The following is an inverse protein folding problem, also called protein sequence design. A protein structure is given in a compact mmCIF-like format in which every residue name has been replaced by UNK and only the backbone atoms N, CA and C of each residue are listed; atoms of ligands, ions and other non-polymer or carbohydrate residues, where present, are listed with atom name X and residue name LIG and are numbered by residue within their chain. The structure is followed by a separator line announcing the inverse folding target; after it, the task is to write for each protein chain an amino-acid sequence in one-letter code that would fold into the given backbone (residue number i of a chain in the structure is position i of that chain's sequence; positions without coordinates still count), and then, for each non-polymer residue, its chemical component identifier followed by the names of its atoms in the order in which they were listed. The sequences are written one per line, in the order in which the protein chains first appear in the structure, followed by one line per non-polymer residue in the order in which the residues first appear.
data_IF_385230158659
#
_entry.id   IF_385230158659
#
_cell.length_a   1.000
_cell.length_b   1.000
_cell.length_c   1.000
_cell.angle_alpha   90.00
_cell.angle_beta   90.00
_cell.angle_gamma   90.00
#
_symmetry.space_group_name_H-M   'P 1'
#
loop_
_entity.id
_entity.type
_entity.pdbx_description
1 polymer ?
#
# COMPACT_ATOMS: atom_id res chain seq x y z
N UNK A 1 -21.04 6.38 4.21
CA UNK A 1 -19.87 5.56 3.07
C UNK A 1 -20.69 7.17 2.36
N UNK A 2 -19.82 8.45 2.25
CA UNK A 2 -20.73 9.36 1.35
C UNK A 2 -20.02 9.68 -0.47
N UNK A 3 -19.95 8.48 -1.27
CA UNK A 3 -19.79 8.53 -2.23
C UNK A 3 -19.87 9.70 -3.12
N UNK A 4 -19.03 10.74 -3.29
CA UNK A 4 -18.94 12.17 -3.80
C UNK A 4 -18.44 11.43 -5.84
N UNK A 5 -19.84 11.88 -6.59
CA UNK A 5 -19.56 11.90 -8.10
C UNK A 5 -18.15 13.14 -8.70
N UNK A 6 -17.34 12.47 -8.91
CA UNK A 6 -16.20 13.42 -9.12
C UNK A 6 -16.52 13.63 -10.66
N UNK A 7 -17.76 13.80 -11.48
CA UNK A 7 -17.83 13.98 -13.02
C UNK A 7 -17.78 14.93 -13.31
N UNK A 8 -17.79 16.23 -12.23
CA UNK A 8 -17.69 17.61 -12.78
C UNK A 8 -16.63 18.54 -12.44
N UNK A 9 -15.70 17.99 -11.99
CA UNK A 9 -14.56 19.04 -11.56
C UNK A 9 -13.96 19.59 -13.10
N UNK A 10 -14.55 20.25 -13.47
CA UNK A 10 -13.72 21.02 -14.96
C UNK A 10 -12.34 21.29 -15.13
N UNK A 11 -11.69 20.95 -15.54
CA UNK A 11 -10.07 20.89 -16.27
C UNK A 11 -9.23 21.96 -15.82
N UNK A 12 -9.33 22.40 -14.75
CA UNK A 12 -8.06 23.09 -13.80
C UNK A 12 -7.16 21.86 -13.82
N UNK A 13 -5.91 21.58 -14.45
CA UNK A 13 -5.24 20.34 -14.65
C UNK A 13 -4.04 20.77 -13.35
N UNK A 14 -4.55 20.00 -11.76
CA UNK A 14 -3.98 19.86 -11.13
C UNK A 14 -4.66 18.14 -11.01
N UNK A 15 -3.30 17.37 -11.90
CA UNK A 15 -3.39 16.08 -11.84
C UNK A 15 -3.43 15.17 -10.65
N UNK A 16 -4.65 14.42 -10.52
CA UNK A 16 -4.38 14.32 -8.70
C UNK A 16 -3.76 13.36 -8.96
N UNK A 17 -2.44 12.97 -8.70
CA UNK A 17 -1.60 11.63 -8.76
C UNK A 17 -1.90 11.11 -7.32
N UNK A 18 -3.10 11.40 -6.38
CA UNK A 18 -3.06 10.24 -5.46
C UNK A 18 -4.38 9.89 -5.67
N UNK A 19 -5.21 9.71 -7.18
CA UNK A 19 -6.46 8.93 -7.10
C UNK A 19 -6.10 7.81 -8.53
N UNK A 20 -6.16 7.12 -8.79
CA UNK A 20 -6.17 6.13 -9.93
C UNK A 20 -7.44 5.62 -10.51
N UNK A 21 -7.60 5.69 -11.48
CA UNK A 21 -9.15 5.30 -12.34
C UNK A 21 -9.00 3.84 -12.82
N UNK A 22 -10.15 2.81 -12.86
CA UNK A 22 -9.60 1.75 -12.84
C UNK A 22 -10.23 1.29 -14.56
N UNK A 23 -9.69 1.14 -15.95
CA UNK A 23 -10.35 1.51 -16.69
C UNK A 23 -11.24 0.63 -17.17
N UNK A 24 -11.71 -0.49 -16.56
CA UNK A 24 -12.82 -1.45 -16.74
C UNK A 24 -13.56 -1.45 -15.67
N UNK A 25 -13.18 -1.52 -14.56
CA UNK A 25 -14.28 -0.92 -13.72
C UNK A 25 -14.60 0.44 -13.61
N UNK A 26 -14.46 1.47 -13.69
CA UNK A 26 -14.44 2.85 -13.93
C UNK A 26 -14.63 3.47 -12.02
N UNK A 27 -14.01 2.70 -11.84
CA UNK A 27 -13.34 2.65 -9.99
C UNK A 27 -12.54 4.01 -9.71
N UNK A 28 -12.66 4.77 -8.99
CA UNK A 28 -11.79 5.73 -8.49
C UNK A 28 -11.36 5.06 -7.14
N UNK A 29 -9.75 5.03 -7.19
CA UNK A 29 -8.96 4.36 -5.42
C UNK A 29 -7.92 5.38 -5.27
N UNK A 30 -7.96 5.64 -3.99
CA UNK A 30 -6.96 6.09 -3.54
C UNK A 30 -5.28 5.57 -3.63
N UNK A 31 -4.58 5.98 -4.20
CA UNK A 31 -3.37 5.06 -4.62
C UNK A 31 -2.31 4.83 -3.67
N UNK A 32 -1.97 5.63 -2.97
CA UNK A 32 -1.54 5.02 -1.67
C UNK A 32 -2.31 4.10 -1.34
N UNK A 33 -3.42 3.69 -0.50
CA UNK A 33 -4.72 2.99 0.11
C UNK A 33 -3.95 1.59 -0.99
N UNK A 34 -4.14 1.63 -2.14
CA UNK A 34 -3.81 0.29 -2.68
C UNK A 34 -2.76 -0.02 -2.66
N UNK A 35 -1.71 0.99 -2.81
CA UNK A 35 0.18 0.31 -2.26
C UNK A 35 -0.03 -0.19 -1.35
N UNK A 36 -0.26 0.09 -0.50
CA UNK A 36 -0.37 0.05 0.73
C UNK A 36 -1.01 -2.06 1.14
N UNK A 37 -2.14 -2.10 0.01
CA UNK A 37 -2.70 -3.26 0.21
C UNK A 37 -2.23 -4.21 -0.64
N UNK A 38 -1.39 -3.78 -1.92
CA UNK A 38 -0.83 -4.36 -2.78
C UNK A 38 0.54 -4.55 -1.94
N UNK A 39 1.31 -4.00 -1.23
CA UNK A 39 2.29 -4.60 -0.28
C UNK A 39 2.04 -5.40 0.82
N UNK A 40 0.85 -5.45 1.42
CA UNK A 40 0.43 -6.45 2.58
C UNK A 40 0.19 -7.64 1.87
N UNK A 41 -0.44 -7.98 0.69
CA UNK A 41 -1.07 -8.87 0.08
C UNK A 41 0.19 -9.46 -0.13
N UNK A 42 1.60 -9.01 -1.35
CA UNK A 42 2.86 -9.62 -1.44
C UNK A 42 3.41 -10.34 -0.35
N UNK A 43 3.78 -9.24 0.91
CA UNK A 43 3.88 -9.71 1.98
C UNK A 43 3.36 -11.09 2.68
N UNK A 44 2.00 -10.88 2.66
CA UNK A 44 1.56 -12.26 3.24
C UNK A 44 1.49 -13.30 2.65
N UNK A 45 1.58 -13.11 1.15
CA UNK A 45 2.22 -14.53 0.21
C UNK A 45 3.75 -14.79 0.13
N UNK A 46 4.39 -14.30 0.87
CA UNK A 46 5.73 -14.29 0.63
C UNK A 46 5.67 -14.77 2.41
N UNK A 47 5.18 -14.43 3.17
CA UNK A 47 5.35 -14.78 4.76
C UNK A 47 4.92 -16.46 5.34
N UNK A 48 6.36 -17.19 5.02
CA UNK A 48 5.64 -18.28 5.88
C UNK A 48 5.17 -19.19 6.80
N UNK A 49 4.63 -17.84 7.42
CA UNK A 49 3.83 -17.85 9.13
C UNK A 49 5.06 -18.13 10.03
N UNK A 50 6.11 -18.62 9.65
CA UNK A 50 7.41 -19.02 10.71
C UNK A 50 7.40 -17.49 11.14
N UNK A 51 7.83 -17.65 12.58
CA UNK A 51 8.88 -16.38 13.50
C UNK A 51 9.96 -16.06 12.63
N UNK A 52 10.68 -14.57 12.70
CA UNK A 52 11.55 -13.84 12.01
C UNK A 52 12.48 -15.27 11.98
N UNK A 53 13.29 -15.66 10.89
CA UNK A 53 14.76 -16.12 10.97
C UNK A 53 15.19 -16.11 12.32
N UNK A 54 16.83 -16.74 12.51
CA UNK A 54 17.14 -16.72 13.53
C UNK A 54 18.29 -15.88 13.20
N UNK A 55 18.47 -16.40 11.64
CA UNK A 55 19.79 -15.23 11.14
C UNK A 55 19.74 -13.74 11.66
N UNK A 56 18.24 -13.66 11.52
CA UNK A 56 17.86 -11.88 11.39
C UNK A 56 17.99 -11.88 12.87
N UNK A 57 18.06 -12.29 13.78
CA UNK A 57 18.21 -12.19 15.25
C UNK A 57 19.28 -11.38 15.60
N UNK A 58 19.13 -9.88 16.79
CA UNK A 58 19.68 -9.19 17.30
C UNK A 58 20.76 -10.27 17.91
N UNK A 59 22.86 -10.13 17.79
CA UNK A 59 23.15 -11.41 18.61
C UNK A 59 23.26 -10.86 20.11
N UNK A 60 22.86 -11.58 21.14
CA UNK A 60 22.70 -11.40 22.35
C UNK A 60 23.92 -11.08 23.00
N UNK A 61 25.45 -11.12 22.55
CA UNK A 61 26.59 -11.66 22.90
C UNK A 61 27.69 -10.74 22.95
N UNK A 62 27.10 -9.70 22.50
CA UNK A 62 28.01 -8.46 22.56
C UNK A 62 27.81 -6.80 23.39
N UNK A 63 27.68 -7.56 24.85
CA UNK A 63 28.07 -6.24 25.31
C UNK A 63 29.48 -5.56 25.33
N UNK A 64 29.49 -4.43 24.68
CA UNK A 64 30.99 -3.45 24.50
C UNK A 64 31.45 -3.72 26.06
N UNK A 65 32.59 -4.48 26.38
CA UNK A 65 32.96 -3.55 27.71
C UNK A 65 34.00 -3.05 27.76
#
# INVERSE_FOLDING_TARGET
MHQRNLRHHTVQERTFYNIMICNDCNIFWNRDVLAAKNMMFISTQLWSGNERPHILSRPTGQRAT
#
